data_IF_677448662519
#
_entry.id   IF_677448662519
#
_cell.length_a   1.000
_cell.length_b   1.000
_cell.length_c   1.000
_cell.angle_alpha   90.00
_cell.angle_beta   90.00
_cell.angle_gamma   90.00
#
_symmetry.space_group_name_H-M   'P 1'
#
loop_
_entity.id
_entity.type
_entity.pdbx_description
1 polymer ?
#
# COMPACT_ATOMS: atom_id res chain seq x y z
N UNK A 1 7.37 28.36 0.06
CA UNK A 1 7.13 26.91 0.30
C UNK A 1 8.91 26.94 1.57
N UNK A 2 7.84 26.40 2.77
CA UNK A 2 8.60 26.28 4.09
C UNK A 2 9.22 24.61 3.83
N UNK A 3 10.43 24.40 4.72
CA UNK A 3 11.61 23.48 4.75
C UNK A 3 10.67 21.96 5.02
N UNK A 4 9.40 22.27 6.12
CA UNK A 4 8.64 21.09 5.96
C UNK A 4 8.05 20.70 4.43
N UNK A 5 6.92 21.48 3.83
CA UNK A 5 6.94 21.30 2.81
C UNK A 5 7.40 20.55 1.42
N UNK A 6 8.87 21.00 1.39
CA UNK A 6 9.77 20.08 0.29
C UNK A 6 10.56 19.11 1.05
N UNK A 7 10.53 19.11 2.62
CA UNK A 7 10.68 17.43 3.38
C UNK A 7 9.63 16.52 2.47
N UNK A 8 8.28 16.83 2.86
CA UNK A 8 7.04 15.90 2.70
C UNK A 8 7.13 15.77 1.56
N UNK A 9 7.49 16.53 -0.19
CA UNK A 9 7.53 16.57 -1.64
C UNK A 9 8.57 15.12 -1.69
N UNK A 10 9.86 15.23 -1.32
CA UNK A 10 11.10 14.85 -1.13
C UNK A 10 10.73 12.78 -0.56
N UNK A 11 9.71 12.85 0.15
CA UNK A 11 9.32 11.89 1.01
C UNK A 11 8.36 11.26 0.04
N UNK A 12 7.36 12.22 -0.51
CA UNK A 12 6.43 11.03 -1.33
C UNK A 12 6.95 11.03 -2.37
N UNK A 13 7.97 11.49 -3.15
CA UNK A 13 9.14 10.97 -4.19
C UNK A 13 9.41 9.12 -4.32
N UNK A 14 9.90 9.43 -2.69
CA UNK A 14 10.71 8.41 -2.95
C UNK A 14 9.82 6.82 -2.51
N UNK A 15 8.69 7.55 -2.14
CA UNK A 15 7.09 6.03 -1.65
C UNK A 15 6.90 5.79 -2.82
N UNK A 16 6.63 6.52 -4.14
CA UNK A 16 6.51 6.34 -5.26
C UNK A 16 7.69 5.41 -5.74
N UNK A 17 8.62 5.98 -5.98
CA UNK A 17 10.22 5.46 -6.58
C UNK A 17 10.14 4.04 -5.59
N UNK A 18 9.67 3.84 -4.25
CA UNK A 18 9.83 2.74 -3.63
C UNK A 18 8.60 1.47 -4.09
N UNK A 19 7.26 1.70 -4.70
CA UNK A 19 6.28 1.43 -4.84
C UNK A 19 6.70 1.09 -6.23
N UNK A 20 7.06 1.63 -7.41
CA UNK A 20 7.74 1.46 -8.99
C UNK A 20 8.67 0.43 -8.81
N UNK A 21 9.78 0.35 -7.83
CA UNK A 21 10.32 -0.87 -8.07
C UNK A 21 9.75 -2.32 -7.10
N UNK A 22 8.71 -2.38 -6.66
CA UNK A 22 8.16 -3.42 -6.26
C UNK A 22 7.64 -3.72 -7.24
N UNK A 23 6.58 -3.07 -7.95
CA UNK A 23 5.87 -3.50 -8.98
C UNK A 23 6.36 -4.21 -10.18
N UNK A 24 7.64 -3.48 -10.39
CA UNK A 24 8.89 -4.15 -11.37
C UNK A 24 9.35 -5.02 -10.77
N UNK A 25 9.66 -5.61 -9.58
CA UNK A 25 9.84 -6.74 -8.85
C UNK A 25 11.54 -6.85 -8.61
N UNK A 26 11.70 -5.18 -8.28
CA UNK A 26 13.49 -5.26 -8.01
C UNK A 26 13.71 -5.29 -6.92
N UNK A 27 13.80 -6.32 -6.40
CA UNK A 27 13.57 -6.66 -4.71
C UNK A 27 14.93 -5.92 -4.40
N UNK A 28 15.93 -5.97 -4.48
CA UNK A 28 17.30 -5.46 -4.61
C UNK A 28 16.99 -3.65 -4.45
N UNK A 29 16.62 -2.76 -5.43
CA UNK A 29 16.46 -1.78 -4.87
C UNK A 29 15.07 -1.38 -4.37
N UNK A 30 14.31 -2.40 -4.24
CA UNK A 30 13.31 -2.06 -3.21
C UNK A 30 13.67 -2.21 -1.87
N UNK A 31 14.47 -2.78 -1.20
CA UNK A 31 15.00 -2.84 0.14
C UNK A 31 15.87 -2.11 0.35
N UNK A 32 16.89 -1.38 -0.51
CA UNK A 32 17.43 0.08 -0.36
C UNK A 32 16.70 1.12 -0.34
N UNK A 33 15.78 1.10 -0.86
CA UNK A 33 15.02 2.00 -1.15
C UNK A 33 14.06 2.10 0.92
N UNK A 34 13.72 1.16 0.66
CA UNK A 34 13.12 1.12 2.63
C UNK A 34 14.17 1.66 2.97
N UNK A 35 15.28 1.02 3.51
CA UNK A 35 16.40 1.77 4.41
C UNK A 35 16.50 3.15 4.61
N UNK A 36 16.23 4.12 3.49
CA UNK A 36 16.23 5.19 3.12
C UNK A 36 15.10 6.02 3.61
N UNK A 37 13.96 5.31 3.75
CA UNK A 37 12.53 6.09 4.17
C UNK A 37 12.28 5.74 5.08
N UNK A 38 13.03 4.46 5.65
CA UNK A 38 12.72 4.24 7.15
C UNK A 38 13.15 5.25 8.33
N UNK A 39 14.76 5.86 7.82
CA UNK A 39 15.34 7.12 8.52
C UNK A 39 14.47 8.19 8.57
N UNK A 40 14.23 8.45 7.19
CA UNK A 40 13.12 9.58 7.12
C UNK A 40 11.69 9.90 8.14
N UNK A 41 11.25 8.34 7.80
CA UNK A 41 9.90 8.13 8.94
C UNK A 41 9.91 8.11 10.29
N UNK A 42 10.94 7.65 10.70
CA UNK A 42 11.51 7.61 11.90
C UNK A 42 11.55 8.99 12.36
N UNK A 43 12.31 9.72 11.78
CA UNK A 43 12.13 11.40 12.22
C UNK A 43 10.64 12.20 12.31
N UNK A 44 9.60 11.98 11.36
CA UNK A 44 8.21 12.38 10.80
C UNK A 44 7.63 11.91 12.16
N UNK A 45 7.64 10.62 12.53
CA UNK A 45 6.77 9.78 13.55
C UNK A 45 6.97 10.75 15.39
N UNK A 46 8.49 10.95 15.48
CA UNK A 46 8.68 11.45 16.86
C UNK A 46 8.24 12.71 17.39
N UNK A 47 7.59 13.48 15.73
CA UNK A 47 7.60 15.15 15.75
C UNK A 47 6.19 15.24 16.87
N UNK A 48 6.15 16.47 17.84
CA UNK A 48 5.50 16.32 19.24
C UNK A 48 3.94 16.95 18.22
N UNK A 49 4.08 17.43 17.13
CA UNK A 49 2.87 17.84 16.65
C UNK A 49 2.69 17.43 14.81
N UNK A 50 2.45 16.40 14.65
CA UNK A 50 2.18 15.80 13.44
C UNK A 50 0.99 16.80 12.51
N UNK A 51 0.92 16.98 11.49
CA UNK A 51 0.21 17.95 10.96
C UNK A 51 -0.53 16.59 9.77
N UNK A 52 -2.17 16.93 9.20
CA UNK A 52 -2.67 15.75 8.76
C UNK A 52 -1.96 15.09 7.20
N UNK A 53 -1.30 16.49 6.85
CA UNK A 53 -0.31 15.74 6.28
C UNK A 53 0.50 14.71 6.11
N UNK A 54 1.08 14.38 7.38
CA UNK A 54 2.31 13.83 7.98
C UNK A 54 1.54 12.64 8.33
N UNK A 55 0.27 12.68 8.92
CA UNK A 55 -1.05 11.23 8.66
C UNK A 55 -1.08 10.40 7.46
N UNK A 56 -0.95 11.08 6.56
CA UNK A 56 -1.51 10.79 5.22
C UNK A 56 0.07 10.09 4.43
N UNK A 57 1.07 10.49 4.73
CA UNK A 57 2.34 10.02 4.48
C UNK A 57 2.68 8.95 5.63
N UNK A 58 2.09 8.68 6.42
CA UNK A 58 2.54 7.34 7.50
C UNK A 58 1.90 6.57 7.14
N UNK A 59 0.08 6.55 6.76
CA UNK A 59 -0.15 6.02 6.35
C UNK A 59 0.11 5.45 4.87
N UNK A 60 0.53 6.16 3.99
CA UNK A 60 1.42 5.34 2.84
C UNK A 60 2.14 4.61 2.97
N UNK A 61 3.33 5.32 3.96
CA UNK A 61 4.43 4.26 4.17
C UNK A 61 3.53 2.78 5.00
N UNK A 62 2.85 2.66 5.61
CA UNK A 62 2.49 1.69 5.85
C UNK A 62 1.74 0.91 4.86
N UNK A 63 1.14 1.19 4.15
CA UNK A 63 0.49 0.12 3.11
C UNK A 63 1.94 0.05 2.35
N UNK A 64 2.72 0.53 1.97
CA UNK A 64 3.48 0.30 0.57
C UNK A 64 4.54 -0.80 1.63
N UNK A 65 4.75 -1.09 3.25
CA UNK A 65 5.42 -1.88 3.80
C UNK A 65 4.95 -3.23 4.10
N UNK A 66 3.33 -2.81 4.24
CA UNK A 66 2.67 -4.17 3.69
C UNK A 66 2.34 -4.83 2.35
N UNK A 67 2.88 -3.99 1.16
CA UNK A 67 2.86 -4.75 0.09
C UNK A 67 4.52 -4.72 -0.34
N UNK A 68 5.77 -4.56 0.00
CA UNK A 68 6.68 -4.91 0.24
C UNK A 68 6.88 -6.19 0.99
N UNK A 69 5.95 -6.50 2.47
CA UNK A 69 5.95 -7.55 3.13
C UNK A 69 5.57 -8.71 1.89
N UNK A 70 4.53 -8.39 0.85
CA UNK A 70 3.64 -9.11 -0.07
C UNK A 70 5.04 -9.65 -1.07
N UNK A 71 5.67 -8.62 -1.44
CA UNK A 71 7.13 -8.40 -2.61
C UNK A 71 8.36 -9.69 -1.51
N UNK A 72 7.83 -9.68 -0.37
CA UNK A 72 9.79 -10.27 -0.04
C UNK A 72 9.41 -11.53 1.11
N UNK A 73 8.45 -11.51 1.45
CA UNK A 73 8.16 -12.46 2.89
C UNK A 73 6.55 -12.68 2.95
N UNK A 74 5.63 -12.99 1.33
CA UNK A 74 4.11 -13.23 1.78
C UNK A 74 4.06 -14.89 2.88
N UNK A 75 5.23 -15.77 2.57
CA UNK A 75 4.50 -16.61 3.51
C UNK A 75 4.44 -16.47 4.96
N UNK A 76 4.99 -14.80 5.46
CA UNK A 76 4.84 -14.76 6.78
C UNK A 76 3.73 -14.19 6.46
N UNK A 77 2.73 -13.48 6.22
CA UNK A 77 1.57 -13.05 6.46
C UNK A 77 0.05 -13.95 6.89
N UNK A 78 -0.14 -12.98 8.22
CA UNK A 78 -1.08 -13.23 9.49
C UNK A 78 -1.98 -12.40 9.24
N UNK A 79 -3.13 -12.97 10.30
CA UNK A 79 -4.52 -12.29 10.46
C UNK A 79 -4.22 -10.56 10.89
N UNK A 80 -3.12 -10.17 11.56
CA UNK A 80 -2.78 -8.97 12.64
C UNK A 80 -1.98 -8.62 10.94
N UNK A 81 -1.31 -8.59 9.92
CA UNK A 81 -0.44 -7.94 8.79
C UNK A 81 -0.99 -7.04 8.52
N UNK A 82 -2.37 -6.29 8.99
CA UNK A 82 -2.92 -4.99 8.52
C UNK A 82 -3.39 -4.30 9.37
N UNK A 83 -3.18 -5.03 10.74
CA UNK A 83 -3.86 -3.66 11.69
C UNK A 83 -3.42 -2.58 12.22
N UNK A 84 -2.22 -2.15 11.95
CA UNK A 84 -1.36 -1.17 11.93
C UNK A 84 -2.17 -0.19 11.27
N UNK A 85 -2.44 -0.63 9.77
CA UNK A 85 -3.15 0.46 8.93
C UNK A 85 -4.22 0.80 9.20
N UNK A 86 -5.42 -0.76 9.66
CA UNK A 86 -6.85 -0.69 10.22
C UNK A 86 -7.03 0.51 11.13
N UNK A 87 -6.05 0.62 11.95
CA UNK A 87 -5.53 1.76 13.54
C UNK A 87 -5.95 3.12 12.64
N UNK A 88 -5.39 3.67 11.53
CA UNK A 88 -6.00 4.98 10.67
C UNK A 88 -7.11 5.22 10.28
N UNK A 89 -7.77 6.29 10.43
CA UNK A 89 -8.69 6.77 10.03
C UNK A 89 -8.97 6.51 8.44
N UNK A 90 -9.87 5.99 7.78
CA UNK A 90 -9.86 5.99 6.37
C UNK A 90 -9.76 7.40 5.65
N UNK A 91 -8.94 7.19 4.67
CA UNK A 91 -8.15 7.90 3.78
C UNK A 91 -9.32 8.93 3.24
N UNK A 92 -9.20 10.38 3.07
CA UNK A 92 -9.72 11.09 2.12
C UNK A 92 -9.49 11.67 0.61
N UNK A 93 -8.09 11.06 0.85
CA UNK A 93 -7.29 10.95 -0.53
C UNK A 93 -7.87 9.85 -1.31
N UNK A 94 -8.04 10.06 -2.46
CA UNK A 94 -8.57 9.10 -3.13
C UNK A 94 -7.71 7.95 -3.34
N UNK A 95 -6.16 8.12 -3.94
CA UNK A 95 -5.11 7.24 -4.33
C UNK A 95 -4.74 6.41 -2.91
N UNK A 96 -4.66 6.86 -1.71
CA UNK A 96 -4.58 5.97 -0.30
C UNK A 96 -5.81 5.52 -0.40
N UNK A 97 -7.00 6.10 -0.57
CA UNK A 97 -8.50 5.44 -0.54
C UNK A 97 -8.28 3.65 -1.19
N UNK A 98 -7.48 3.85 -2.46
CA UNK A 98 -7.37 2.85 -3.73
C UNK A 98 -6.50 1.89 -2.79
N UNK A 99 -5.64 2.42 -2.52
CA UNK A 99 -4.32 1.66 -2.03
C UNK A 99 -4.83 0.75 -1.00
N UNK A 100 -6.04 1.35 0.01
CA UNK A 100 -6.18 0.67 0.88
C UNK A 100 -7.09 -0.47 0.86
N UNK A 101 -8.18 -0.07 0.01
CA UNK A 101 -8.88 -1.20 -0.35
C UNK A 101 -8.25 -2.42 -1.17
N UNK A 102 -7.14 -1.88 -2.21
CA UNK A 102 -6.61 -2.75 -3.05
C UNK A 102 -5.69 -4.16 -2.35
N UNK A 103 -4.55 -3.13 -1.23
CA UNK A 103 -3.57 -3.79 -0.19
C UNK A 103 -4.63 -4.68 0.57
N UNK A 104 -6.17 -4.20 1.75
CA UNK A 104 -6.54 -4.94 2.09
C UNK A 104 -7.31 -6.38 1.36
N UNK A 105 -7.73 -6.32 -0.03
CA UNK A 105 -7.83 -7.50 -0.55
C UNK A 105 -7.11 -8.43 -1.16
N UNK A 106 -5.66 -7.93 -0.69
CA UNK A 106 -4.57 -9.02 -0.98
C UNK A 106 -4.28 -9.86 0.32
N UNK A 107 -4.57 -8.72 1.45
CA UNK A 107 -4.18 -9.36 2.72
C UNK A 107 -5.32 -10.35 2.94
N UNK A 108 -6.55 -10.13 2.76
CA UNK A 108 -7.56 -11.18 2.76
C UNK A 108 -7.67 -11.85 2.06
N UNK A 109 -7.11 -12.16 0.85
CA UNK A 109 -6.63 -13.34 0.08
C UNK A 109 -5.52 -14.15 1.04
N UNK A 110 -4.44 -13.90 1.11
CA UNK A 110 -3.77 -14.28 1.83
C UNK A 110 -4.16 -15.23 3.26
N UNK A 111 -5.37 -14.38 3.62
CA UNK A 111 -5.65 -15.02 5.14
C UNK A 111 -6.68 -15.53 4.86
N UNK A 112 -7.26 -16.24 3.86
CA UNK A 112 -8.41 -16.92 2.85
C UNK A 112 -9.45 -16.31 3.06
N UNK A 113 -9.89 -15.31 3.60
CA UNK A 113 -10.83 -14.68 3.73
C UNK A 113 -11.38 -14.03 2.70
N UNK A 114 -11.85 -14.66 1.98
CA UNK A 114 -12.11 -14.08 0.38
C UNK A 114 -13.62 -13.56 0.10
N UNK A 115 -14.60 -13.76 1.12
CA UNK A 115 -15.70 -12.99 1.17
C UNK A 115 -15.13 -11.41 1.20
N UNK A 116 -14.32 -10.88 2.11
CA UNK A 116 -13.55 -9.57 2.33
C UNK A 116 -13.00 -9.30 1.36
N UNK A 117 -12.30 -10.21 1.00
CA UNK A 117 -11.14 -9.88 -0.23
C UNK A 117 -11.72 -9.16 -1.23
N UNK A 118 -13.18 -10.41 -1.83
CA UNK A 118 -13.67 -9.75 -2.84
C UNK A 118 -14.54 -8.40 -2.90
N UNK A 119 -15.01 -8.34 -1.50
CA UNK A 119 -15.62 -6.64 -1.19
C UNK A 119 -14.78 -5.63 -1.18
N UNK A 120 -13.20 -5.69 -0.81
CA UNK A 120 -12.24 -4.92 -1.36
C UNK A 120 -12.55 -4.53 -2.05
N UNK A 121 -11.48 -5.72 -3.70
CA UNK A 121 -11.70 -5.66 -4.78
C UNK A 121 -12.57 -4.81 -5.29
N UNK A 122 -13.84 -5.08 -5.28
CA UNK A 122 -14.76 -4.40 -5.61
C UNK A 122 -14.69 -2.78 -5.48
N UNK A 123 -14.65 -2.14 -4.32
CA UNK A 123 -14.21 -1.27 -3.71
C UNK A 123 -13.18 -0.53 -4.19
N UNK A 124 -11.56 -1.37 -4.54
CA UNK A 124 -10.68 -0.43 -5.10
C UNK A 124 -11.41 -0.11 -6.67
N UNK A 125 -12.11 -0.99 -7.52
CA UNK A 125 -12.13 -1.20 -9.03
C UNK A 125 -13.01 -0.13 -9.31
N UNK A 126 -13.54 0.38 -8.38
CA UNK A 126 -14.86 1.57 -8.49
C UNK A 126 -13.81 2.94 -8.27
N UNK A 127 -12.77 2.97 -7.57
CA UNK A 127 -11.69 4.18 -7.26
C UNK A 127 -10.40 4.25 -8.45
N UNK A 128 -10.09 3.10 -8.85
CA UNK A 128 -9.11 2.92 -9.95
C UNK A 128 -9.99 3.70 -11.08
N UNK A 129 -10.83 3.54 -11.46
CA UNK A 129 -11.62 4.45 -12.82
C UNK A 129 -11.08 5.92 -13.00
N UNK A 130 -10.19 6.69 -11.14
CA UNK A 130 -10.14 7.87 -11.78
C UNK A 130 -8.01 7.56 -11.79
N UNK A 131 -8.05 6.57 -11.57
CA UNK A 131 -6.20 6.60 -11.75
C UNK A 131 -5.59 6.76 -13.08
N UNK A 132 -4.77 7.18 -13.50
CA UNK A 132 -4.52 7.50 -15.03
C UNK A 132 -3.41 6.38 -14.96
N UNK A 133 -2.60 5.87 -14.40
CA UNK A 133 -1.65 4.81 -14.56
C UNK A 133 -2.21 3.73 -14.72
N UNK A 134 -1.57 3.39 -15.92
CA UNK A 134 -1.82 2.19 -16.41
C UNK A 134 -1.23 1.04 -15.72
N UNK A 135 -0.10 1.03 -15.09
CA UNK A 135 0.67 0.29 -14.36
C UNK A 135 -0.08 -0.50 -13.15
N UNK A 136 -0.69 0.93 -12.58
CA UNK A 136 -1.47 0.01 -11.54
C UNK A 136 -2.69 -0.52 -11.73
N UNK A 137 -2.88 0.07 -13.08
CA UNK A 137 -4.30 -1.15 -13.46
C UNK A 137 -3.91 -2.51 -14.21
N UNK A 138 -2.70 -2.71 -14.26
CA UNK A 138 -2.13 -3.80 -14.87
C UNK A 138 -1.64 -4.81 -13.23
N UNK A 139 -1.32 -4.41 -12.46
CA UNK A 139 -1.08 -4.56 -11.30
C UNK A 139 -2.47 -4.91 -10.81
N UNK A 140 -3.47 -4.26 -10.42
CA UNK A 140 -4.76 -4.73 -9.73
C UNK A 140 -5.42 -5.79 -10.67
N UNK A 141 -5.31 -5.81 -12.12
CA UNK A 141 -6.11 -6.97 -12.85
C UNK A 141 -5.55 -8.38 -12.51
N UNK A 142 -4.38 -7.97 -12.51
CA UNK A 142 -3.22 -9.24 -12.41
C UNK A 142 -3.77 -9.94 -11.20
N UNK A 143 -3.77 -9.07 -10.00
CA UNK A 143 -4.62 -9.53 -8.78
C UNK A 143 -5.72 -10.24 -8.47
N UNK A 144 -6.79 -9.47 -9.07
CA UNK A 144 -8.30 -10.01 -8.93
C UNK A 144 -8.62 -11.33 -9.47
N UNK A 145 -7.58 -11.31 -11.19
CA UNK A 145 -7.94 -12.81 -12.03
C UNK A 145 -6.96 -13.69 -11.22
N UNK A 146 -5.79 -13.54 -10.53
CA UNK A 146 -5.14 -14.50 -9.20
C UNK A 146 -6.52 -14.92 -8.63
N UNK A 147 -6.82 -13.64 -8.32
CA UNK A 147 -7.92 -14.42 -6.97
C UNK A 147 -9.47 -14.69 -7.42
N UNK A 148 -10.08 -14.84 -8.64
CA UNK A 148 -10.90 -15.09 -9.09
C UNK A 148 -10.32 -16.67 -9.86
N UNK A 149 -9.52 -17.05 -10.20
CA UNK A 149 -8.47 -18.16 -10.87
C UNK A 149 -8.48 -19.25 -9.28
N UNK A 150 -8.15 -18.70 -8.79
CA UNK A 150 -8.04 -19.57 -7.48
C UNK A 150 -9.46 -19.94 -6.15
N UNK A 151 -10.40 -19.18 -6.21
CA UNK A 151 -11.66 -18.87 -5.48
C UNK A 151 -12.70 -19.89 -6.97
N UNK A 152 -12.60 -19.47 -8.21
CA UNK A 152 -13.63 -20.40 -8.57
C UNK A 152 -12.90 -22.01 -8.69
N UNK A 153 -11.77 -22.35 -8.16
CA UNK A 153 -11.56 -23.59 -8.04
C UNK A 153 -11.66 -24.29 -6.45
N UNK A 154 -12.44 -23.54 -6.05
CA UNK A 154 -12.93 -24.15 -4.78
C UNK A 154 -14.25 -23.84 -4.22
N UNK A 155 -15.09 -24.03 -5.94
CA UNK A 155 -16.66 -24.25 -5.91
C UNK A 155 -16.59 -25.31 -6.60
#
# INVERSE_FOLDING_TARGET
MSVSVKGNEQLTSLLNDWYRSMLSQQVIKATNLKKKIDEKINTLSIEPYQEHQDQNLLLYYSLLEFRYTVLTDSLGIQQNSFDTINDYDMPTDHFLRFYYHFFKSIHSTFISNYTEAEEHYKLAEKILVDIPDEIEHAEFYYRIATFYHHTYNML
#
